data_IF_266343895392
#
_entry.id   IF_266343895392
#
_cell.length_a   1.000
_cell.length_b   1.000
_cell.length_c   1.000
_cell.angle_alpha   90.00
_cell.angle_beta   90.00
_cell.angle_gamma   90.00
#
_symmetry.space_group_name_H-M   'P 1'
#
loop_
_entity.id
_entity.type
_entity.pdbx_description
1 polymer ?
2 polymer ?
3 non-polymer ?
#
# COMPACT_ATOMS: atom_id res chain seq x y z
N UNK A 2 -16.26 25.97 -0.03
CA UNK A 2 -15.30 24.86 0.02
C UNK A 2 -15.07 24.03 -1.26
N UNK A 3 -15.32 24.59 -2.48
CA UNK A 3 -15.04 23.79 -3.68
C UNK A 3 -13.55 23.60 -3.93
N UNK A 4 -12.79 24.70 -3.96
CA UNK A 4 -11.34 24.59 -4.13
C UNK A 4 -10.63 24.40 -2.79
N UNK A 5 -11.25 24.83 -1.69
CA UNK A 5 -10.69 24.57 -0.37
C UNK A 5 -10.68 23.06 -0.11
N UNK A 6 -11.66 22.32 -0.64
CA UNK A 6 -11.58 20.87 -0.60
C UNK A 6 -10.34 20.39 -1.33
N UNK A 7 -10.13 20.85 -2.56
CA UNK A 7 -8.89 20.51 -3.29
C UNK A 7 -7.67 20.92 -2.47
N UNK A 8 -7.69 22.11 -1.88
CA UNK A 8 -6.62 22.53 -0.99
C UNK A 8 -6.45 21.64 0.22
N UNK A 9 -7.47 20.84 0.56
CA UNK A 9 -7.32 19.88 1.65
C UNK A 9 -6.44 18.72 1.27
N UNK A 10 -6.53 18.24 0.03
CA UNK A 10 -5.68 17.14 -0.41
C UNK A 10 -4.23 17.60 -0.52
N UNK A 11 -3.99 18.75 -1.14
CA UNK A 11 -2.62 19.23 -1.31
C UNK A 11 -1.96 19.43 0.05
N UNK A 12 -2.72 19.90 1.04
CA UNK A 12 -2.14 20.15 2.36
C UNK A 12 -2.01 18.87 3.17
N UNK A 13 -2.94 17.93 3.03
CA UNK A 13 -2.82 16.65 3.73
C UNK A 13 -1.59 15.90 3.25
N UNK A 14 -1.29 16.03 1.96
CA UNK A 14 -0.10 15.40 1.42
C UNK A 14 1.15 16.15 1.83
N UNK A 15 1.08 17.48 1.85
CA UNK A 15 2.20 18.30 2.34
C UNK A 15 2.59 17.85 3.75
N UNK A 16 1.60 17.52 4.58
CA UNK A 16 1.88 17.07 5.94
C UNK A 16 2.45 15.66 5.93
N UNK A 17 1.85 14.76 5.15
CA UNK A 17 2.28 13.37 5.16
C UNK A 17 3.70 13.17 4.63
N UNK A 18 4.13 14.02 3.71
CA UNK A 18 5.49 13.92 3.18
C UNK A 18 6.51 14.26 4.27
N UNK A 19 6.28 15.36 4.99
CA UNK A 19 7.16 15.73 6.08
C UNK A 19 7.11 14.71 7.22
N UNK A 20 5.96 14.03 7.39
CA UNK A 20 5.89 12.94 8.36
C UNK A 20 6.59 11.69 7.86
N UNK A 21 6.70 11.53 6.53
CA UNK A 21 7.41 10.39 5.99
C UNK A 21 8.90 10.46 6.30
N UNK A 22 9.45 11.67 6.43
CA UNK A 22 10.84 11.80 6.86
C UNK A 22 11.02 11.25 8.26
N UNK A 23 10.02 11.42 9.13
CA UNK A 23 10.04 10.84 10.46
C UNK A 23 9.69 9.36 10.46
N UNK A 24 9.07 8.85 9.39
CA UNK A 24 8.70 7.44 9.36
C UNK A 24 9.92 6.53 9.40
N UNK A 25 11.07 7.04 8.94
CA UNK A 25 12.33 6.30 8.99
C UNK A 25 12.24 5.00 8.18
N UNK A 26 11.77 5.12 6.94
CA UNK A 26 11.62 3.96 6.09
C UNK A 26 10.50 3.04 6.52
N UNK A 27 9.38 3.60 7.01
CA UNK A 27 8.26 2.82 7.52
C UNK A 27 8.68 1.87 8.64
N UNK A 28 9.65 2.29 9.46
CA UNK A 28 10.13 1.50 10.58
C UNK A 28 9.86 2.17 11.92
N UNK A 29 9.26 3.36 11.92
CA UNK A 29 8.98 4.10 13.14
C UNK A 29 7.47 4.28 13.24
N UNK A 30 6.84 3.57 14.16
CA UNK A 30 5.39 3.68 14.31
C UNK A 30 5.02 5.06 14.81
N UNK A 31 3.88 5.55 14.32
CA UNK A 31 3.25 6.86 14.53
C UNK A 31 3.57 7.75 13.33
N UNK A 32 4.83 7.91 12.88
CA UNK A 32 5.02 8.56 11.58
C UNK A 32 4.80 7.61 10.40
N UNK A 33 5.13 6.33 10.57
CA UNK A 33 4.85 5.36 9.51
C UNK A 33 3.35 5.15 9.36
N UNK A 34 2.63 5.07 10.48
CA UNK A 34 1.17 5.06 10.42
C UNK A 34 0.62 6.43 10.05
N UNK A 35 1.31 7.50 10.45
CA UNK A 35 0.82 8.83 10.16
C UNK A 35 0.86 9.17 8.68
N UNK A 36 1.92 8.73 7.99
CA UNK A 36 2.05 9.06 6.57
C UNK A 36 1.06 8.27 5.73
N UNK A 37 0.68 7.07 6.16
CA UNK A 37 -0.35 6.31 5.45
C UNK A 37 -1.73 6.89 5.75
N UNK A 38 -1.92 7.45 6.95
CA UNK A 38 -3.18 8.09 7.29
C UNK A 38 -3.34 9.43 6.58
N UNK A 39 -2.26 10.20 6.40
CA UNK A 39 -2.41 11.48 5.71
C UNK A 39 -2.69 11.30 4.22
N UNK A 40 -2.21 10.19 3.63
CA UNK A 40 -2.37 9.99 2.19
C UNK A 40 -3.73 9.44 1.82
N UNK A 41 -4.31 8.59 2.68
CA UNK A 41 -5.66 8.08 2.44
C UNK A 41 -6.73 9.15 2.62
N UNK A 42 -6.46 10.17 3.44
CA UNK A 42 -7.34 11.33 3.48
C UNK A 42 -7.20 12.16 2.22
N UNK A 43 -5.97 12.29 1.71
CA UNK A 43 -5.77 12.93 0.42
C UNK A 43 -6.45 12.14 -0.69
N UNK A 44 -6.37 10.81 -0.62
CA UNK A 44 -7.05 9.96 -1.60
C UNK A 44 -8.55 10.18 -1.57
N UNK A 45 -9.15 10.11 -0.38
CA UNK A 45 -10.59 10.25 -0.17
C UNK A 45 -11.15 11.47 -0.88
N UNK A 46 -10.79 12.65 -0.40
CA UNK A 46 -11.37 13.90 -0.87
C UNK A 46 -10.92 14.27 -2.29
N UNK A 47 -9.77 13.77 -2.74
CA UNK A 47 -9.38 13.99 -4.13
C UNK A 47 -10.45 13.43 -5.08
N UNK A 48 -10.97 12.26 -4.75
CA UNK A 48 -12.09 11.70 -5.52
C UNK A 48 -13.33 12.54 -5.37
N UNK A 49 -13.50 13.20 -4.23
CA UNK A 49 -14.65 14.09 -4.05
C UNK A 49 -14.51 15.35 -4.89
N UNK A 50 -13.37 16.04 -4.79
CA UNK A 50 -13.18 17.29 -5.52
C UNK A 50 -13.19 17.05 -7.02
N UNK A 51 -12.58 15.95 -7.48
CA UNK A 51 -12.47 15.68 -8.91
C UNK A 51 -13.81 15.47 -9.59
N UNK A 52 -14.91 15.37 -8.83
CA UNK A 52 -16.22 15.25 -9.45
C UNK A 52 -16.59 16.53 -10.18
N UNK A 53 -16.31 17.68 -9.58
CA UNK A 53 -16.61 18.99 -10.16
C UNK A 53 -15.38 19.67 -10.75
N UNK A 54 -14.27 19.71 -10.01
CA UNK A 54 -13.05 20.36 -10.50
C UNK A 54 -12.43 19.53 -11.62
N UNK A 55 -11.82 20.15 -12.64
CA UNK A 55 -11.22 19.34 -13.73
C UNK A 55 -9.95 18.62 -13.33
N UNK A 56 -8.91 18.72 -14.17
CA UNK A 56 -7.70 17.95 -13.95
C UNK A 56 -6.45 18.83 -13.94
N UNK A 57 -6.18 19.52 -15.04
CA UNK A 57 -5.00 20.36 -15.14
C UNK A 57 -4.91 21.44 -14.08
N UNK A 58 -6.02 21.74 -13.41
CA UNK A 58 -6.01 22.67 -12.29
C UNK A 58 -5.48 21.99 -11.03
N UNK A 59 -5.79 20.70 -10.86
CA UNK A 59 -5.40 20.00 -9.64
C UNK A 59 -3.89 19.79 -9.58
N UNK A 60 -3.30 19.25 -10.65
CA UNK A 60 -1.86 19.00 -10.67
C UNK A 60 -1.08 20.30 -10.61
N UNK A 61 -1.48 21.30 -11.39
CA UNK A 61 -0.78 22.58 -11.37
C UNK A 61 -0.82 23.22 -9.99
N UNK A 62 -1.94 23.09 -9.28
CA UNK A 62 -2.01 23.60 -7.91
C UNK A 62 -1.13 22.76 -6.99
N UNK A 63 -1.16 21.44 -7.20
CA UNK A 63 -0.34 20.51 -6.43
C UNK A 63 1.15 20.86 -6.52
N UNK A 64 1.65 20.96 -7.75
CA UNK A 64 3.06 21.28 -7.97
C UNK A 64 3.45 22.56 -7.24
N UNK A 65 2.79 23.66 -7.56
CA UNK A 65 3.07 24.95 -6.97
C UNK A 65 3.09 24.94 -5.46
N UNK A 66 1.96 24.56 -4.84
CA UNK A 66 1.88 24.58 -3.38
C UNK A 66 2.86 23.57 -2.78
N UNK A 67 2.90 22.36 -3.34
CA UNK A 67 3.77 21.34 -2.79
C UNK A 67 5.25 21.69 -2.90
N UNK A 68 5.65 22.23 -4.05
CA UNK A 68 7.02 22.73 -4.20
C UNK A 68 7.27 23.87 -3.21
N UNK A 69 6.23 24.58 -2.79
CA UNK A 69 6.37 25.70 -1.86
C UNK A 69 6.09 25.28 -0.42
N UNK A 70 4.98 24.59 -0.18
CA UNK A 70 4.59 24.27 1.19
C UNK A 70 5.61 23.36 1.86
N UNK A 71 5.93 22.23 1.23
CA UNK A 71 6.80 21.24 1.89
C UNK A 71 8.25 21.70 1.87
N UNK A 72 8.66 22.48 0.88
CA UNK A 72 10.03 23.00 0.89
C UNK A 72 10.21 24.00 2.00
N UNK A 73 9.19 24.85 2.23
CA UNK A 73 9.22 25.71 3.40
C UNK A 73 8.99 24.93 4.68
N UNK A 74 8.31 23.77 4.58
CA UNK A 74 8.18 22.90 5.75
C UNK A 74 9.46 22.13 6.03
N UNK A 75 10.24 21.81 4.99
CA UNK A 75 11.53 21.16 5.19
C UNK A 75 12.60 22.16 5.65
N UNK A 76 12.44 23.43 5.28
CA UNK A 76 13.32 24.49 5.75
C UNK A 76 13.09 24.83 7.22
N UNK A 77 12.03 24.28 7.82
CA UNK A 77 11.72 24.55 9.21
C UNK A 77 11.71 23.31 10.07
N UNK A 78 11.13 22.23 9.55
CA UNK A 78 11.11 20.96 10.29
C UNK A 78 12.52 20.39 10.43
N UNK A 79 13.27 20.33 9.34
CA UNK A 79 14.60 19.75 9.35
C UNK A 79 15.66 20.80 9.01
N UNK A 80 15.82 21.09 7.72
CA UNK A 80 16.77 22.10 7.30
C UNK A 80 16.99 22.16 5.81
N UNK A 81 18.18 21.76 5.35
CA UNK A 81 18.49 21.79 3.93
C UNK A 81 19.76 20.98 3.68
N UNK A 82 19.74 20.18 2.61
CA UNK A 82 20.92 19.46 2.15
C UNK A 82 21.52 20.10 0.90
N UNK A 83 20.77 20.10 -0.20
CA UNK A 83 21.13 20.77 -1.46
C UNK A 83 22.40 20.21 -2.10
N UNK A 84 22.24 19.43 -3.17
CA UNK A 84 23.37 18.82 -3.86
C UNK A 84 23.55 19.37 -5.28
N UNK A 85 22.96 20.55 -5.56
CA UNK A 85 23.09 21.26 -6.83
C UNK A 85 22.63 22.71 -6.61
N UNK A 86 23.08 23.69 -7.44
CA UNK A 86 22.97 25.10 -7.01
C UNK A 86 21.60 25.71 -7.15
N UNK A 87 21.04 25.69 -8.37
CA UNK A 87 19.85 26.49 -8.70
C UNK A 87 18.63 26.03 -7.90
N UNK A 88 18.07 26.96 -7.13
CA UNK A 88 16.77 26.73 -6.51
C UNK A 88 15.65 27.02 -7.50
N UNK A 89 15.88 27.94 -8.44
CA UNK A 89 14.88 28.33 -9.42
C UNK A 89 14.47 27.17 -10.33
N UNK A 90 15.17 26.04 -10.26
CA UNK A 90 14.79 24.87 -11.06
C UNK A 90 13.42 24.33 -10.72
N UNK A 91 13.07 24.32 -9.43
CA UNK A 91 11.76 23.84 -8.99
C UNK A 91 10.64 24.71 -9.53
N UNK A 92 10.88 26.02 -9.64
CA UNK A 92 9.88 26.92 -10.20
C UNK A 92 9.81 26.77 -11.71
N UNK A 93 10.94 26.48 -12.36
CA UNK A 93 10.98 26.22 -13.78
C UNK A 93 10.52 24.79 -14.12
N UNK A 94 10.81 23.84 -13.24
CA UNK A 94 10.16 22.53 -13.34
C UNK A 94 8.65 22.69 -13.28
N UNK A 95 8.17 23.48 -12.32
CA UNK A 95 6.75 23.78 -12.22
C UNK A 95 6.26 24.56 -13.44
N UNK A 96 7.08 25.48 -13.94
CA UNK A 96 6.73 26.22 -15.15
C UNK A 96 6.58 25.27 -16.34
N UNK A 97 7.50 24.32 -16.46
CA UNK A 97 7.34 23.29 -17.49
C UNK A 97 6.10 22.44 -17.26
N UNK A 98 5.71 22.26 -15.99
CA UNK A 98 4.46 21.57 -15.69
C UNK A 98 3.27 22.47 -15.99
N UNK A 99 3.37 23.76 -15.68
CA UNK A 99 2.25 24.65 -15.92
C UNK A 99 1.94 24.79 -17.41
N UNK A 100 2.97 24.76 -18.27
CA UNK A 100 2.75 24.93 -19.69
C UNK A 100 2.61 23.61 -20.44
N UNK A 101 2.51 22.49 -19.74
CA UNK A 101 2.07 21.25 -20.37
C UNK A 101 0.67 20.86 -19.92
N UNK A 102 0.22 21.34 -18.77
CA UNK A 102 -1.15 21.10 -18.31
C UNK A 102 -2.08 22.20 -18.80
N UNK A 103 -1.83 23.45 -18.37
CA UNK A 103 -2.72 24.54 -18.75
C UNK A 103 -2.59 24.89 -20.23
N UNK A 104 -1.43 24.62 -20.83
CA UNK A 104 -1.20 24.96 -22.22
C UNK A 104 -1.26 23.72 -23.12
N UNK B 2 18.14 4.86 27.59
CA UNK B 2 17.33 5.56 26.58
C UNK B 2 17.24 4.76 25.28
N UNK B 3 17.27 3.44 25.41
CA UNK B 3 17.17 2.53 24.27
C UNK B 3 15.84 1.79 24.31
N UNK B 4 15.34 1.41 23.14
CA UNK B 4 14.12 0.61 23.02
C UNK B 4 14.44 -0.67 22.26
N UNK B 5 13.84 -1.82 22.62
CA UNK B 5 12.93 -1.97 23.75
C UNK B 5 13.65 -1.98 25.09
N UNK B 6 12.87 -2.11 26.17
CA UNK B 6 13.40 -2.18 27.52
C UNK B 6 12.60 -3.21 28.30
N UNK B 7 13.25 -3.80 29.31
CA UNK B 7 12.60 -4.70 30.26
C UNK B 7 11.93 -5.88 29.58
N UNK B 8 12.72 -6.89 29.23
CA UNK B 8 12.24 -8.10 28.57
C UNK B 8 12.08 -9.19 29.62
N UNK B 9 10.83 -9.60 29.86
CA UNK B 9 10.53 -10.55 30.92
C UNK B 9 9.64 -11.67 30.38
N UNK B 10 9.64 -12.79 31.09
CA UNK B 10 8.85 -13.96 30.74
C UNK B 10 7.63 -13.95 31.66
N UNK B 11 6.48 -13.57 31.12
CA UNK B 11 5.26 -13.49 31.91
C UNK B 11 4.85 -14.89 32.35
N UNK B 12 4.40 -15.70 31.39
CA UNK B 12 3.95 -17.06 31.68
C UNK B 12 4.92 -18.07 31.08
N UNK B 13 5.19 -19.13 31.82
CA UNK B 13 6.02 -20.23 31.35
C UNK B 13 5.14 -21.41 31.00
N UNK B 14 5.76 -22.43 30.42
CA UNK B 14 5.15 -23.71 30.03
C UNK B 14 6.27 -24.56 29.44
N UNK B 15 6.30 -25.87 29.71
CA UNK B 15 7.35 -26.71 29.13
C UNK B 15 7.54 -26.55 27.63
N UNK B 16 6.48 -26.24 26.88
CA UNK B 16 6.56 -26.14 25.43
C UNK B 16 6.12 -24.77 24.90
N UNK B 17 6.08 -23.75 25.75
CA UNK B 17 5.66 -22.42 25.32
C UNK B 17 6.08 -21.38 26.34
N UNK B 18 6.29 -20.15 25.87
CA UNK B 18 6.67 -19.03 26.72
C UNK B 18 5.91 -17.79 26.30
N UNK B 19 5.44 -17.02 27.27
CA UNK B 19 4.76 -15.75 27.04
C UNK B 19 5.63 -14.64 27.58
N UNK B 20 6.06 -13.75 26.70
CA UNK B 20 7.01 -12.70 27.06
C UNK B 20 6.44 -11.35 26.65
N UNK B 21 7.04 -10.30 27.20
CA UNK B 21 6.62 -8.93 26.94
C UNK B 21 7.82 -8.01 27.11
N UNK B 22 7.65 -6.76 26.70
CA UNK B 22 8.72 -5.78 26.81
C UNK B 22 8.10 -4.38 26.85
N UNK B 23 8.92 -3.41 27.24
CA UNK B 23 8.50 -2.02 27.31
C UNK B 23 8.81 -1.36 25.97
N UNK B 24 7.77 -1.06 25.19
CA UNK B 24 7.97 -0.46 23.89
C UNK B 24 8.47 0.97 23.97
N UNK B 25 8.49 1.56 25.18
CA UNK B 25 8.93 2.92 25.34
C UNK B 25 7.79 3.90 25.18
N UNK B 26 8.16 5.13 24.85
CA UNK B 26 7.20 6.18 24.60
C UNK B 26 6.57 6.02 23.22
N UNK B 27 5.55 6.82 22.95
CA UNK B 27 4.83 6.73 21.68
C UNK B 27 5.74 7.02 20.50
N UNK B 28 6.67 7.96 20.65
CA UNK B 28 7.63 8.23 19.59
C UNK B 28 8.68 7.15 19.49
N UNK B 29 8.82 6.31 20.51
CA UNK B 29 9.74 5.19 20.52
C UNK B 29 9.10 3.91 20.01
N UNK B 30 7.82 3.93 19.65
CA UNK B 30 7.15 2.76 19.11
C UNK B 30 7.55 2.55 17.65
N UNK B 31 7.66 1.28 17.27
CA UNK B 31 8.12 0.92 15.93
C UNK B 31 7.06 0.13 15.19
N UNK B 32 7.31 -0.18 13.92
CA UNK B 32 6.29 -0.80 13.08
C UNK B 32 6.27 -2.32 13.18
N UNK B 33 7.44 -2.96 13.32
CA UNK B 33 7.47 -4.41 13.48
C UNK B 33 8.72 -4.81 14.26
N UNK B 34 8.51 -5.45 15.40
CA UNK B 34 9.59 -6.10 16.13
C UNK B 34 9.75 -7.50 15.57
N UNK B 35 10.99 -7.90 15.27
CA UNK B 35 11.29 -9.27 14.92
C UNK B 35 11.94 -9.94 16.12
N UNK B 36 11.49 -11.13 16.46
CA UNK B 36 11.91 -11.82 17.67
C UNK B 36 12.51 -13.16 17.29
N UNK B 37 13.61 -13.51 17.96
CA UNK B 37 14.40 -14.69 17.65
C UNK B 37 14.58 -15.52 18.91
N UNK B 38 14.50 -16.84 18.77
CA UNK B 38 14.67 -17.76 19.89
C UNK B 38 15.40 -19.01 19.43
N UNK B 39 16.13 -19.62 20.35
CA UNK B 39 16.87 -20.82 20.03
C UNK B 39 17.43 -21.46 21.29
N UNK B 40 18.24 -22.49 21.08
CA UNK B 40 18.82 -23.21 22.20
C UNK B 40 20.03 -22.46 22.75
N UNK B 41 20.25 -22.63 24.06
CA UNK B 41 21.40 -22.01 24.69
C UNK B 41 22.70 -22.72 24.30
N UNK B 42 22.63 -24.03 24.06
CA UNK B 42 23.83 -24.78 23.71
C UNK B 42 24.48 -24.29 22.43
N UNK B 43 23.69 -23.98 21.41
CA UNK B 43 24.21 -23.48 20.16
C UNK B 43 24.48 -24.52 19.10
N UNK B 44 23.96 -25.73 19.25
CA UNK B 44 24.08 -26.76 18.22
C UNK B 44 22.93 -26.69 17.22
N UNK B 45 22.60 -25.48 16.79
CA UNK B 45 21.46 -25.23 15.91
C UNK B 45 21.47 -23.76 15.55
N UNK B 46 20.79 -23.40 14.44
CA UNK B 46 20.66 -21.98 14.11
C UNK B 46 19.66 -21.26 15.01
N UNK B 47 18.84 -20.38 14.44
CA UNK B 47 17.93 -19.56 15.23
C UNK B 47 16.61 -19.41 14.49
N UNK B 48 15.51 -19.66 15.18
CA UNK B 48 14.17 -19.48 14.59
C UNK B 48 13.75 -18.02 14.73
N UNK B 49 13.15 -17.48 13.68
CA UNK B 49 12.78 -16.06 13.64
C UNK B 49 11.37 -15.90 13.14
N UNK B 50 10.64 -14.99 13.79
CA UNK B 50 9.32 -14.58 13.34
C UNK B 50 9.11 -13.12 13.74
N UNK B 51 8.40 -12.39 12.89
CA UNK B 51 8.11 -10.99 13.15
C UNK B 51 6.78 -10.85 13.88
N UNK B 52 6.54 -9.65 14.40
CA UNK B 52 5.29 -9.32 15.05
C UNK B 52 5.09 -7.82 14.86
N UNK B 53 3.87 -7.35 14.61
CA UNK B 53 3.66 -5.91 14.42
C UNK B 53 4.13 -5.11 15.62
N UNK B 54 4.57 -3.89 15.36
CA UNK B 54 5.19 -3.04 16.35
C UNK B 54 4.28 -2.28 17.27
N UNK B 55 2.96 -2.49 17.17
CA UNK B 55 2.03 -1.90 18.13
C UNK B 55 1.71 -2.84 19.28
N UNK B 56 2.19 -4.08 19.24
CA UNK B 56 1.99 -5.04 20.32
C UNK B 56 3.29 -5.27 21.09
N UNK B 57 3.17 -5.31 22.41
CA UNK B 57 4.30 -5.44 23.31
C UNK B 57 4.46 -6.85 23.86
N UNK B 58 3.55 -7.76 23.52
CA UNK B 58 3.60 -9.14 23.98
C UNK B 58 3.83 -10.08 22.80
N UNK B 59 4.31 -11.28 23.12
CA UNK B 59 4.62 -12.27 22.11
C UNK B 59 4.57 -13.65 22.75
N UNK B 60 3.99 -14.61 22.03
CA UNK B 60 3.87 -15.99 22.49
C UNK B 60 4.67 -16.89 21.56
N UNK B 61 5.45 -17.79 22.15
CA UNK B 61 6.29 -18.73 21.42
C UNK B 61 5.78 -20.13 21.72
N UNK B 62 5.77 -21.00 20.71
CA UNK B 62 5.26 -22.36 20.85
C UNK B 62 6.22 -23.34 20.20
N UNK B 63 6.09 -24.61 20.59
CA UNK B 63 6.89 -25.66 20.02
C UNK B 63 8.25 -25.88 20.66
N UNK B 64 8.40 -25.57 21.94
CA UNK B 64 9.68 -25.72 22.61
C UNK B 64 9.80 -27.11 23.23
N UNK B 65 11.04 -27.50 23.52
CA UNK B 65 11.27 -28.76 24.20
C UNK B 65 11.49 -28.51 25.68
N UNK B 66 10.85 -29.28 26.56
CA UNK B 66 10.95 -29.01 28.00
C UNK B 66 12.32 -29.34 28.56
N UNK B 67 12.62 -28.71 29.70
CA UNK B 67 13.88 -28.93 30.38
C UNK B 67 15.08 -28.20 29.83
N UNK B 68 15.10 -27.91 28.54
CA UNK B 68 16.25 -27.28 27.90
C UNK B 68 16.26 -25.80 28.23
N UNK B 69 17.45 -25.26 28.45
CA UNK B 69 17.62 -23.83 28.63
C UNK B 69 17.63 -23.16 27.27
N UNK B 70 16.85 -22.08 27.13
CA UNK B 70 16.72 -21.35 25.88
C UNK B 70 17.18 -19.90 26.05
N UNK B 71 17.45 -19.26 24.91
CA UNK B 71 17.81 -17.84 24.85
C UNK B 71 16.86 -17.13 23.91
N UNK B 72 16.27 -16.03 24.37
CA UNK B 72 15.31 -15.26 23.61
C UNK B 72 15.85 -13.85 23.40
N UNK B 73 15.71 -13.34 22.18
CA UNK B 73 16.20 -12.01 21.82
C UNK B 73 15.15 -11.30 20.98
N UNK B 74 14.83 -10.06 21.36
CA UNK B 74 13.83 -9.24 20.69
C UNK B 74 14.56 -8.12 19.94
N UNK B 75 14.34 -8.04 18.64
CA UNK B 75 14.99 -7.05 17.79
C UNK B 75 14.03 -5.91 17.49
N UNK B 76 14.41 -5.04 16.55
CA UNK B 76 13.63 -3.90 16.10
C UNK B 76 13.37 -4.06 14.61
N UNK B 77 12.64 -3.15 13.94
CA UNK B 77 12.59 -3.19 12.47
C UNK B 77 13.97 -3.07 11.87
N UNK B 78 14.77 -2.14 12.38
CA UNK B 78 16.19 -2.02 12.12
C UNK B 78 16.95 -2.75 13.24
N UNK B 79 18.21 -2.37 13.45
CA UNK B 79 19.02 -2.95 14.51
C UNK B 79 20.22 -2.06 14.79
N UNK B 80 20.74 -1.41 13.75
CA UNK B 80 21.88 -0.52 13.86
C UNK B 80 21.48 0.91 14.23
N UNK B 81 20.26 1.10 14.76
CA UNK B 81 19.81 2.40 15.22
C UNK B 81 19.29 2.39 16.65
N UNK B 82 19.09 1.22 17.26
CA UNK B 82 18.73 1.12 18.66
C UNK B 82 19.55 0.05 19.35
N UNK B 83 18.99 -0.56 20.40
CA UNK B 83 19.69 -1.62 21.12
C UNK B 83 18.70 -2.72 21.48
N UNK B 84 19.06 -3.99 21.24
CA UNK B 84 18.15 -5.10 21.57
C UNK B 84 18.34 -5.65 22.97
N UNK B 85 17.47 -6.57 23.41
CA UNK B 85 17.58 -7.23 24.71
C UNK B 85 17.51 -8.73 24.49
N UNK B 86 18.28 -9.49 25.28
CA UNK B 86 18.26 -10.94 25.23
C UNK B 86 18.23 -11.49 26.65
N UNK B 87 17.44 -12.54 26.86
CA UNK B 87 17.30 -13.15 28.17
C UNK B 87 17.43 -14.66 28.02
N UNK B 88 17.30 -15.36 29.15
CA UNK B 88 17.36 -16.81 29.18
C UNK B 88 16.18 -17.35 29.97
N UNK B 89 15.83 -18.61 29.73
CA UNK B 89 14.77 -19.26 30.49
C UNK B 89 14.86 -20.76 30.30
N UNK B 90 14.81 -21.49 31.42
CA UNK B 90 14.84 -22.95 31.43
C UNK B 90 13.42 -23.45 31.66
N UNK B 91 12.84 -24.10 30.66
CA UNK B 91 11.47 -24.60 30.76
C UNK B 91 11.42 -25.93 31.50
N UNK C 2 23.30 8.48 -7.65
CA UNK C 2 22.54 7.44 -6.95
C UNK C 2 21.14 7.86 -6.49
N UNK C 3 21.01 8.95 -5.75
CA UNK C 3 19.68 9.29 -5.20
C UNK C 3 18.65 9.60 -6.27
N UNK C 4 19.06 10.23 -7.38
CA UNK C 4 18.14 10.54 -8.47
C UNK C 4 17.86 9.35 -9.37
N UNK C 5 18.53 8.22 -9.14
CA UNK C 5 18.16 6.98 -9.82
C UNK C 5 16.95 6.35 -9.15
N UNK C 6 16.89 6.39 -7.82
CA UNK C 6 15.74 5.86 -7.09
C UNK C 6 14.55 6.81 -7.17
N UNK C 7 14.80 8.12 -7.18
CA UNK C 7 13.71 9.09 -7.37
C UNK C 7 13.03 8.87 -8.72
N UNK C 8 13.82 8.79 -9.80
CA UNK C 8 13.26 8.46 -11.08
C UNK C 8 12.64 7.08 -11.12
N UNK C 9 13.17 6.15 -10.31
CA UNK C 9 12.53 4.85 -10.19
C UNK C 9 11.17 4.93 -9.52
N UNK C 10 11.05 5.78 -8.49
CA UNK C 10 9.76 6.02 -7.88
C UNK C 10 8.82 6.77 -8.81
N UNK C 11 9.37 7.60 -9.69
CA UNK C 11 8.55 8.27 -10.71
C UNK C 11 7.95 7.24 -11.65
N UNK C 12 8.77 6.30 -12.12
CA UNK C 12 8.27 5.22 -12.98
C UNK C 12 7.28 4.34 -12.24
N UNK C 13 7.43 4.20 -10.93
CA UNK C 13 6.54 3.31 -10.16
C UNK C 13 5.15 3.92 -10.00
N UNK C 14 5.08 5.21 -9.67
CA UNK C 14 3.78 5.85 -9.51
C UNK C 14 3.05 5.91 -10.84
N UNK C 15 3.78 6.15 -11.93
CA UNK C 15 3.15 6.24 -13.24
C UNK C 15 2.55 4.89 -13.64
N UNK C 16 3.29 3.80 -13.41
CA UNK C 16 2.75 2.47 -13.72
C UNK C 16 1.54 2.17 -12.84
N UNK C 17 1.58 2.62 -11.58
CA UNK C 17 0.45 2.35 -10.70
C UNK C 17 -0.81 3.09 -11.10
N UNK C 18 -0.67 4.34 -11.53
CA UNK C 18 -1.85 5.10 -11.95
C UNK C 18 -2.39 4.61 -13.29
N UNK C 19 -1.54 4.04 -14.15
CA UNK C 19 -2.02 3.48 -15.41
C UNK C 19 -2.73 2.16 -15.21
N UNK C 20 -2.19 1.30 -14.33
CA UNK C 20 -2.89 0.07 -13.97
C UNK C 20 -4.17 0.34 -13.20
N UNK C 21 -4.27 1.49 -12.52
CA UNK C 21 -5.53 1.85 -11.89
C UNK C 21 -6.57 2.23 -12.93
N UNK C 22 -6.15 2.93 -13.99
CA UNK C 22 -7.07 3.28 -15.06
C UNK C 22 -7.48 2.06 -15.87
N UNK C 23 -6.61 1.06 -15.95
CA UNK C 23 -6.98 -0.19 -16.62
C UNK C 23 -8.04 -0.94 -15.82
N UNK C 24 -7.74 -1.24 -14.56
CA UNK C 24 -8.71 -1.90 -13.70
C UNK C 24 -9.85 -0.93 -13.37
N UNK C 25 -10.93 -1.49 -12.83
CA UNK C 25 -12.03 -0.68 -12.35
C UNK C 25 -11.82 -0.42 -10.86
N UNK C 26 -12.83 0.11 -10.18
CA UNK C 26 -12.69 0.53 -8.80
C UNK C 26 -12.27 -0.58 -7.85
N UNK C 27 -10.98 -0.93 -7.85
CA UNK C 27 -10.45 -2.03 -7.03
C UNK C 27 -11.13 -3.34 -7.41
N UNK C 28 -11.04 -3.69 -8.70
CA UNK C 28 -11.79 -4.83 -9.22
C UNK C 28 -10.90 -5.85 -9.94
N UNK C 29 -10.39 -5.48 -11.12
CA UNK C 29 -9.58 -6.39 -11.92
C UNK C 29 -8.39 -6.89 -11.13
N UNK C 30 -8.43 -8.16 -10.73
CA UNK C 30 -7.49 -8.66 -9.73
C UNK C 30 -6.04 -8.44 -10.13
N UNK C 31 -5.69 -8.77 -11.37
CA UNK C 31 -4.29 -8.76 -11.79
C UNK C 31 -3.74 -7.33 -11.83
N UNK C 32 -4.42 -6.34 -12.41
CA UNK C 32 -3.93 -4.96 -12.27
C UNK C 32 -4.24 -4.32 -10.93
N UNK C 33 -5.27 -4.78 -10.20
CA UNK C 33 -5.51 -4.25 -8.86
C UNK C 33 -4.36 -4.62 -7.93
N UNK C 34 -3.98 -5.90 -7.91
CA UNK C 34 -2.78 -6.29 -7.17
C UNK C 34 -1.55 -5.59 -7.73
N UNK C 35 -1.54 -5.28 -9.02
CA UNK C 35 -0.44 -4.52 -9.58
C UNK C 35 -0.39 -3.10 -9.05
N UNK C 36 -1.55 -2.51 -8.77
CA UNK C 36 -1.59 -1.16 -8.21
C UNK C 36 -1.12 -1.15 -6.75
N UNK C 37 -1.57 -2.12 -5.96
CA UNK C 37 -1.16 -2.19 -4.56
C UNK C 37 0.36 -2.40 -4.47
N UNK C 38 0.89 -3.28 -5.32
CA UNK C 38 2.33 -3.54 -5.32
C UNK C 38 3.10 -2.29 -5.78
N UNK C 39 2.61 -1.64 -6.83
CA UNK C 39 3.31 -0.44 -7.32
C UNK C 39 3.27 0.70 -6.31
N UNK C 40 2.20 0.79 -5.50
CA UNK C 40 2.09 1.88 -4.53
C UNK C 40 2.94 1.61 -3.29
N UNK C 41 2.76 0.45 -2.66
CA UNK C 41 3.57 0.09 -1.50
C UNK C 41 5.06 0.12 -1.79
N UNK C 42 5.46 -0.08 -3.05
CA UNK C 42 6.87 0.02 -3.39
C UNK C 42 7.29 1.47 -3.60
N UNK C 43 6.45 2.25 -4.29
CA UNK C 43 6.77 3.66 -4.52
C UNK C 43 6.76 4.45 -3.22
N UNK C 44 5.87 4.11 -2.30
CA UNK C 44 5.86 4.73 -0.99
C UNK C 44 7.11 4.35 -0.20
N UNK C 45 7.51 3.07 -0.28
CA UNK C 45 8.77 2.66 0.33
C UNK C 45 9.99 3.21 -0.41
N UNK C 46 9.84 3.58 -1.68
CA UNK C 46 10.92 4.26 -2.38
C UNK C 46 11.02 5.72 -1.98
N UNK C 47 9.90 6.42 -1.94
CA UNK C 47 9.92 7.82 -1.52
C UNK C 47 10.36 7.95 -0.07
N UNK C 48 9.97 7.00 0.78
CA UNK C 48 10.37 7.06 2.18
C UNK C 48 11.87 6.88 2.36
N UNK C 49 12.57 6.38 1.35
CA UNK C 49 14.00 6.15 1.42
C UNK C 49 14.80 7.17 0.62
N UNK C 50 14.22 7.71 -0.44
CA UNK C 50 14.91 8.70 -1.27
C UNK C 50 14.75 10.12 -0.73
N UNK C 51 13.86 10.34 0.25
CA UNK C 51 13.65 11.68 0.78
C UNK C 51 14.61 12.05 1.90
N UNK C 52 15.18 11.04 2.58
CA UNK C 52 16.20 11.31 3.59
C UNK C 52 17.53 11.71 2.98
N UNK C 53 17.76 11.38 1.70
CA UNK C 53 18.97 11.81 1.00
C UNK C 53 18.84 13.25 0.51
N UNK C 54 18.16 13.42 -0.63
CA UNK C 54 17.95 14.72 -1.25
C UNK C 54 16.97 15.52 -0.40
N UNK C 55 17.00 16.86 -0.47
CA UNK C 55 15.98 17.65 0.24
C UNK C 55 14.58 17.23 -0.19
N UNK C 56 13.64 17.39 0.74
CA UNK C 56 12.28 16.92 0.49
C UNK C 56 11.62 17.73 -0.62
N UNK C 57 11.76 19.06 -0.56
CA UNK C 57 11.17 19.90 -1.59
C UNK C 57 11.78 19.69 -2.96
N UNK C 58 13.03 19.21 -3.02
CA UNK C 58 13.69 18.97 -4.29
C UNK C 58 13.12 17.73 -4.97
N UNK C 59 13.03 16.62 -4.24
CA UNK C 59 12.42 15.43 -4.80
C UNK C 59 10.95 15.65 -5.10
N UNK C 60 10.29 16.52 -4.35
CA UNK C 60 8.89 16.85 -4.62
C UNK C 60 8.73 17.46 -6.01
N UNK C 61 9.61 18.41 -6.35
CA UNK C 61 9.53 19.07 -7.65
C UNK C 61 9.90 18.10 -8.78
N UNK C 62 11.02 17.41 -8.63
CA UNK C 62 11.47 16.51 -9.69
C UNK C 62 10.44 15.43 -9.97
N UNK C 63 9.78 14.95 -8.92
CA UNK C 63 8.73 13.95 -9.11
C UNK C 63 7.50 14.57 -9.75
N UNK C 64 7.05 15.72 -9.24
CA UNK C 64 5.91 16.39 -9.87
C UNK C 64 6.20 16.74 -11.32
N UNK C 65 7.47 16.91 -11.67
CA UNK C 65 7.85 17.17 -13.04
C UNK C 65 7.89 15.93 -13.90
N UNK C 66 8.86 15.03 -13.64
CA UNK C 66 8.98 13.81 -14.43
C UNK C 66 7.73 12.95 -14.31
N UNK C 67 6.89 13.21 -13.31
CA UNK C 67 5.62 12.52 -13.16
C UNK C 67 4.70 12.78 -14.34
N UNK C 68 4.30 14.04 -14.53
CA UNK C 68 3.45 14.38 -15.66
C UNK C 68 4.22 14.23 -16.97
N UNK C 69 5.53 14.47 -16.95
CA UNK C 69 6.34 14.33 -18.17
C UNK C 69 6.29 12.91 -18.68
N UNK C 70 6.51 11.93 -17.79
CA UNK C 70 6.43 10.53 -18.19
C UNK C 70 5.00 10.04 -18.34
N UNK C 71 4.04 10.66 -17.62
CA UNK C 71 2.64 10.28 -17.79
C UNK C 71 2.15 10.65 -19.19
N UNK C 72 2.46 11.87 -19.62
CA UNK C 72 2.13 12.31 -20.96
C UNK C 72 3.08 11.75 -22.01
N UNK C 73 4.28 11.33 -21.61
CA UNK C 73 5.21 10.73 -22.55
C UNK C 73 4.67 9.42 -23.10
N UNK C 74 4.25 8.52 -22.21
CA UNK C 74 3.63 7.27 -22.61
C UNK C 74 2.15 7.44 -22.94
N UNK C 75 1.61 8.65 -22.85
CA UNK C 75 0.23 8.87 -23.26
C UNK C 75 0.10 8.90 -24.78
N UNK C 76 1.02 9.59 -25.46
CA UNK C 76 1.09 9.52 -26.91
C UNK C 76 1.50 8.13 -27.40
N UNK C 77 2.12 7.32 -26.54
CA UNK C 77 2.51 5.98 -26.91
C UNK C 77 1.59 4.92 -26.34
N UNK C 78 0.29 5.20 -26.30
CA UNK C 78 -0.70 4.27 -25.77
C UNK C 78 -2.07 4.54 -26.36
N UNK C 79 -2.45 5.82 -26.43
CA UNK C 79 -3.74 6.23 -26.98
C UNK C 79 -3.61 7.11 -28.21
N UNK C 80 -2.39 7.44 -28.64
CA UNK C 80 -2.21 8.46 -29.64
C UNK C 80 -2.74 9.81 -29.17
N UNK C 81 -2.41 10.19 -27.93
CA UNK C 81 -2.97 11.35 -27.25
C UNK C 81 -2.83 12.62 -28.10
N UNK C 82 -3.69 13.61 -27.84
CA UNK C 82 -3.78 14.82 -28.67
C UNK C 82 -3.33 16.04 -27.87
N UNK C 83 -2.09 16.46 -28.11
CA UNK C 83 -1.59 17.77 -27.70
C UNK C 83 -0.58 18.21 -28.76
N UNK C 84 0.30 19.14 -28.41
CA UNK C 84 1.30 19.58 -29.40
C UNK C 84 2.42 20.39 -28.77
N UNK C 85 2.71 21.55 -29.36
CA UNK C 85 3.89 22.33 -28.98
C UNK C 85 3.94 22.67 -27.49
N UNK C 86 2.87 23.18 -26.86
CA UNK C 86 2.99 23.51 -25.42
C UNK C 86 3.40 22.32 -24.56
N UNK C 87 2.99 21.11 -24.94
CA UNK C 87 3.35 19.93 -24.16
C UNK C 87 4.81 19.57 -24.34
N UNK C 88 5.32 19.61 -25.57
CA UNK C 88 6.66 19.09 -25.82
C UNK C 88 7.73 20.06 -25.33
N UNK C 89 7.53 21.37 -25.54
CA UNK C 89 8.52 22.33 -25.07
C UNK C 89 8.41 22.51 -23.56
N UNK C 90 7.22 22.38 -22.99
CA UNK C 90 7.11 22.41 -21.55
C UNK C 90 7.75 21.21 -20.89
N UNK C 91 7.74 20.06 -21.58
CA UNK C 91 8.46 18.88 -21.10
C UNK C 91 9.95 19.16 -20.98
N UNK C 92 10.55 19.69 -22.04
CA UNK C 92 11.96 20.06 -21.99
C UNK C 92 12.21 21.20 -21.02
N UNK C 93 11.17 21.96 -20.65
CA UNK C 93 11.34 23.04 -19.69
C UNK C 93 11.58 22.50 -18.29
N UNK C 94 10.68 21.64 -17.80
CA UNK C 94 10.90 20.97 -16.53
C UNK C 94 12.12 20.07 -16.62
N UNK C 95 12.31 19.39 -17.76
CA UNK C 95 13.50 18.56 -17.93
C UNK C 95 14.77 19.37 -17.74
N UNK C 96 14.80 20.59 -18.29
CA UNK C 96 15.90 21.50 -18.02
C UNK C 96 15.94 21.91 -16.55
N UNK C 97 14.76 22.12 -15.96
CA UNK C 97 14.70 22.38 -14.52
C UNK C 97 15.24 21.23 -13.70
N UNK C 98 15.09 20.00 -14.20
CA UNK C 98 15.69 18.84 -13.54
C UNK C 98 17.21 18.96 -13.51
N UNK C 99 17.80 19.35 -14.65
CA UNK C 99 19.25 19.39 -14.75
C UNK C 99 19.88 20.28 -13.69
N UNK C 100 19.20 21.39 -13.34
CA UNK C 100 19.75 22.34 -12.36
C UNK C 100 19.34 22.01 -10.94
N UNK C 101 18.55 20.95 -10.73
CA UNK C 101 18.35 20.36 -9.41
C UNK C 101 18.88 18.93 -9.35
N UNK C 102 19.62 18.50 -10.36
CA UNK C 102 20.10 17.12 -10.42
C UNK C 102 21.48 17.09 -11.07
N UNK C 103 22.50 16.74 -10.28
CA UNK C 103 23.86 16.47 -10.75
C UNK C 103 24.38 17.50 -11.75
N UNK D 3 -21.43 -11.64 -17.62
CA UNK D 3 -20.60 -11.74 -18.82
C UNK D 3 -19.19 -12.22 -18.49
N UNK D 4 -18.66 -11.81 -17.34
CA UNK D 4 -17.34 -12.25 -16.88
C UNK D 4 -17.48 -13.44 -15.94
N UNK D 5 -18.43 -13.42 -14.97
CA UNK D 5 -18.73 -14.68 -14.26
C UNK D 5 -19.49 -15.65 -15.14
N UNK D 6 -18.84 -16.75 -15.55
CA UNK D 6 -19.41 -17.71 -16.48
C UNK D 6 -19.03 -19.12 -16.07
N UNK D 7 -19.65 -20.11 -16.74
CA UNK D 7 -19.34 -21.53 -16.59
C UNK D 7 -19.63 -22.02 -15.18
N UNK D 8 -20.89 -21.88 -14.77
CA UNK D 8 -21.33 -22.19 -13.41
C UNK D 8 -22.06 -23.52 -13.40
N UNK D 9 -21.47 -24.52 -12.73
CA UNK D 9 -22.13 -25.82 -12.58
C UNK D 9 -21.62 -26.51 -11.32
N UNK D 10 -22.43 -27.41 -10.79
CA UNK D 10 -22.11 -28.15 -9.59
C UNK D 10 -21.31 -29.39 -9.97
N UNK D 11 -20.12 -29.55 -9.39
CA UNK D 11 -19.27 -30.68 -9.70
C UNK D 11 -19.68 -31.87 -8.84
N UNK D 12 -19.43 -31.78 -7.54
CA UNK D 12 -19.72 -32.86 -6.61
C UNK D 12 -20.86 -32.46 -5.68
N UNK D 13 -21.81 -33.38 -5.49
CA UNK D 13 -23.04 -33.09 -4.75
C UNK D 13 -23.26 -34.17 -3.70
N UNK D 14 -23.16 -33.80 -2.46
CA UNK D 14 -23.52 -34.53 -1.26
C UNK D 14 -24.86 -34.04 -0.73
N UNK D 15 -25.68 -34.89 -0.11
CA UNK D 15 -26.97 -34.41 0.40
C UNK D 15 -26.88 -33.18 1.28
N UNK D 16 -25.71 -32.91 1.87
CA UNK D 16 -25.56 -31.78 2.77
C UNK D 16 -24.56 -30.73 2.31
N UNK D 17 -23.96 -30.88 1.13
CA UNK D 17 -22.94 -29.94 0.68
C UNK D 17 -22.86 -29.94 -0.84
N UNK D 18 -22.44 -28.81 -1.39
CA UNK D 18 -22.35 -28.62 -2.84
C UNK D 18 -21.03 -27.97 -3.20
N UNK D 19 -20.33 -28.57 -4.16
CA UNK D 19 -19.07 -28.05 -4.67
C UNK D 19 -19.32 -27.36 -6.00
N UNK D 20 -19.08 -26.04 -6.05
CA UNK D 20 -19.40 -25.23 -7.22
C UNK D 20 -18.12 -24.62 -7.80
N UNK D 21 -18.19 -24.25 -9.07
CA UNK D 21 -17.05 -23.68 -9.78
C UNK D 21 -17.56 -22.72 -10.85
N UNK D 22 -16.65 -21.91 -11.38
CA UNK D 22 -16.97 -21.01 -12.46
C UNK D 22 -15.70 -20.63 -13.18
N UNK D 23 -15.86 -19.92 -14.30
CA UNK D 23 -14.73 -19.41 -15.06
C UNK D 23 -14.46 -17.99 -14.59
N UNK D 24 -13.32 -17.77 -13.94
CA UNK D 24 -13.03 -16.49 -13.32
C UNK D 24 -12.62 -15.46 -14.37
N UNK D 25 -12.98 -15.71 -15.63
CA UNK D 25 -12.57 -14.84 -16.73
C UNK D 25 -11.27 -15.34 -17.35
N UNK D 26 -10.27 -14.46 -17.39
CA UNK D 26 -8.98 -14.82 -17.99
C UNK D 26 -7.93 -13.75 -17.74
N UNK D 27 -7.18 -13.89 -16.64
CA UNK D 27 -6.06 -13.01 -16.31
C UNK D 27 -6.44 -11.54 -16.31
N UNK D 28 -6.41 -10.89 -17.48
CA UNK D 28 -6.70 -9.46 -17.52
C UNK D 28 -8.15 -9.15 -17.17
N UNK D 29 -9.06 -10.10 -17.36
CA UNK D 29 -10.42 -9.97 -16.85
C UNK D 29 -10.62 -10.67 -15.52
N UNK D 30 -9.54 -11.16 -14.90
CA UNK D 30 -9.66 -11.70 -13.55
C UNK D 30 -10.07 -10.60 -12.58
N UNK D 31 -11.01 -10.90 -11.70
CA UNK D 31 -11.57 -9.91 -10.80
C UNK D 31 -11.12 -10.19 -9.38
N UNK D 32 -11.29 -9.21 -8.49
CA UNK D 32 -10.74 -9.32 -7.15
C UNK D 32 -11.39 -10.45 -6.36
N UNK D 33 -12.71 -10.52 -6.37
CA UNK D 33 -13.40 -11.52 -5.58
C UNK D 33 -14.77 -11.82 -6.18
N UNK D 34 -15.28 -13.01 -5.88
CA UNK D 34 -16.65 -13.39 -6.23
C UNK D 34 -17.37 -13.70 -4.92
N UNK D 35 -18.54 -13.08 -4.74
CA UNK D 35 -19.36 -13.37 -3.56
C UNK D 35 -20.43 -14.39 -3.95
N UNK D 36 -20.62 -15.40 -3.09
CA UNK D 36 -21.50 -16.52 -3.38
C UNK D 36 -22.67 -16.46 -2.40
N UNK D 37 -23.88 -16.51 -2.95
CA UNK D 37 -25.11 -16.40 -2.18
C UNK D 37 -25.91 -17.68 -2.38
N UNK D 38 -26.15 -18.41 -1.29
CA UNK D 38 -26.95 -19.62 -1.34
C UNK D 38 -28.01 -19.60 -0.24
N UNK D 39 -29.23 -19.99 -0.62
CA UNK D 39 -30.35 -20.05 0.29
C UNK D 39 -31.41 -20.98 -0.24
N UNK D 40 -32.45 -21.19 0.56
CA UNK D 40 -33.53 -22.10 0.16
C UNK D 40 -34.30 -21.54 -1.02
N UNK D 41 -34.79 -22.44 -1.86
CA UNK D 41 -35.51 -22.06 -3.08
C UNK D 41 -36.84 -21.42 -2.74
N UNK D 43 -37.69 -17.04 -0.65
CA UNK D 43 -37.67 -18.31 0.03
C UNK D 43 -38.16 -18.25 1.47
N UNK D 44 -38.63 -19.39 1.99
CA UNK D 44 -39.12 -19.44 3.36
C UNK D 44 -38.00 -19.21 4.37
N UNK D 45 -36.88 -19.91 4.19
CA UNK D 45 -35.73 -19.75 5.07
C UNK D 45 -34.86 -18.58 4.60
N UNK D 46 -34.01 -18.05 5.47
CA UNK D 46 -33.10 -16.98 5.06
C UNK D 46 -32.08 -17.48 4.05
N UNK D 47 -31.39 -16.52 3.42
CA UNK D 47 -30.35 -16.79 2.44
C UNK D 47 -28.99 -16.58 3.10
N UNK D 48 -27.98 -17.30 2.63
CA UNK D 48 -26.63 -17.21 3.18
C UNK D 48 -25.68 -16.66 2.13
N UNK D 49 -24.58 -16.06 2.60
CA UNK D 49 -23.64 -15.39 1.70
C UNK D 49 -22.22 -15.48 2.25
N UNK D 50 -21.26 -15.66 1.35
CA UNK D 50 -19.85 -15.53 1.66
C UNK D 50 -19.13 -15.02 0.42
N UNK D 51 -17.81 -14.84 0.53
CA UNK D 51 -16.99 -14.34 -0.56
C UNK D 51 -15.77 -15.21 -0.75
N UNK D 52 -15.26 -15.24 -1.98
CA UNK D 52 -14.10 -16.05 -2.35
C UNK D 52 -13.17 -15.16 -3.17
N UNK D 53 -11.86 -15.25 -2.99
CA UNK D 53 -10.94 -14.48 -3.83
C UNK D 53 -11.15 -14.77 -5.32
N UNK D 54 -10.82 -13.77 -6.15
CA UNK D 54 -11.14 -13.83 -7.56
C UNK D 54 -10.20 -14.66 -8.40
N UNK D 55 -8.97 -14.92 -7.92
CA UNK D 55 -8.13 -15.88 -8.60
C UNK D 55 -8.68 -17.30 -8.45
N UNK D 56 -9.38 -17.56 -7.35
CA UNK D 56 -9.98 -18.88 -7.13
C UNK D 56 -11.24 -19.01 -7.98
N UNK D 57 -11.31 -20.10 -8.75
CA UNK D 57 -12.45 -20.38 -9.62
C UNK D 57 -13.43 -21.36 -8.99
N UNK D 58 -13.16 -21.84 -7.78
CA UNK D 58 -13.98 -22.83 -7.11
C UNK D 58 -14.29 -22.37 -5.69
N UNK D 59 -15.28 -23.02 -5.08
CA UNK D 59 -15.68 -22.73 -3.72
C UNK D 59 -16.56 -23.87 -3.22
N UNK D 60 -16.61 -24.02 -1.90
CA UNK D 60 -17.40 -25.06 -1.27
C UNK D 60 -18.53 -24.43 -0.46
N UNK D 61 -19.67 -25.12 -0.43
CA UNK D 61 -20.84 -24.69 0.33
C UNK D 61 -21.23 -25.84 1.25
N UNK D 62 -21.11 -25.65 2.55
CA UNK D 62 -21.40 -26.66 3.55
C UNK D 62 -22.62 -26.28 4.36
N UNK D 63 -23.15 -27.27 5.09
CA UNK D 63 -24.28 -27.07 5.98
C UNK D 63 -25.60 -26.84 5.27
N UNK D 64 -26.05 -27.83 4.50
CA UNK D 64 -27.33 -27.75 3.81
C UNK D 64 -28.23 -28.90 4.24
N UNK D 65 -29.54 -28.67 4.15
CA UNK D 65 -30.43 -29.74 4.55
C UNK D 65 -30.68 -30.69 3.38
N UNK D 66 -30.72 -31.99 3.64
CA UNK D 66 -30.87 -32.95 2.54
C UNK D 66 -32.24 -32.87 1.89
N UNK D 67 -32.27 -33.09 0.58
CA UNK D 67 -33.51 -33.08 -0.19
C UNK D 67 -33.97 -31.70 -0.61
N UNK D 68 -33.66 -30.69 0.20
CA UNK D 68 -34.16 -29.34 -0.05
C UNK D 68 -33.51 -28.78 -1.31
N UNK D 69 -34.32 -28.15 -2.15
CA UNK D 69 -33.81 -27.48 -3.33
C UNK D 69 -33.29 -26.09 -2.96
N UNK D 70 -32.11 -25.76 -3.45
CA UNK D 70 -31.45 -24.50 -3.13
C UNK D 70 -31.24 -23.67 -4.38
N UNK D 71 -30.92 -22.39 -4.17
CA UNK D 71 -30.60 -21.46 -5.23
C UNK D 71 -29.27 -20.79 -4.90
N UNK D 72 -28.32 -20.87 -5.81
CA UNK D 72 -26.97 -20.35 -5.59
C UNK D 72 -26.69 -19.26 -6.63
N UNK D 73 -26.12 -18.15 -6.16
CA UNK D 73 -25.79 -17.01 -7.01
C UNK D 73 -24.36 -16.57 -6.74
N UNK D 74 -23.60 -16.33 -7.80
CA UNK D 74 -22.21 -15.87 -7.72
C UNK D 74 -22.14 -14.48 -8.34
N UNK D 75 -21.79 -13.49 -7.52
CA UNK D 75 -21.73 -12.10 -7.97
C UNK D 75 -20.28 -11.70 -8.26
N UNK D 76 -20.14 -10.73 -9.16
CA UNK D 76 -18.86 -10.09 -9.43
C UNK D 76 -18.45 -9.29 -8.21
N UNK D 77 -17.18 -8.87 -8.12
CA UNK D 77 -16.79 -8.04 -6.95
C UNK D 77 -17.43 -6.68 -7.01
N UNK D 78 -17.82 -6.24 -8.20
CA UNK D 78 -18.43 -4.94 -8.44
C UNK D 78 -19.79 -5.10 -9.12
N UNK D 79 -19.85 -4.84 -10.42
CA UNK D 79 -21.09 -4.98 -11.17
C UNK D 79 -20.87 -4.99 -12.67
N UNK D 80 -20.04 -4.08 -13.18
CA UNK D 80 -19.91 -3.88 -14.62
C UNK D 80 -19.13 -5.02 -15.28
N UNK D 81 -19.32 -6.24 -14.79
CA UNK D 81 -18.79 -7.45 -15.43
C UNK D 81 -19.89 -8.37 -15.94
N UNK D 82 -21.13 -7.93 -15.91
CA UNK D 82 -22.26 -8.69 -16.41
C UNK D 82 -23.21 -9.10 -15.29
N UNK D 83 -24.35 -9.63 -15.73
CA UNK D 83 -25.37 -10.04 -14.76
C UNK D 83 -24.85 -11.20 -13.92
N UNK D 84 -25.24 -11.30 -12.65
CA UNK D 84 -24.80 -12.42 -11.83
C UNK D 84 -25.49 -13.71 -12.25
N UNK D 85 -24.70 -14.77 -12.39
CA UNK D 85 -25.18 -16.07 -12.83
C UNK D 85 -25.75 -16.82 -11.63
N UNK D 86 -26.89 -17.48 -11.82
CA UNK D 86 -27.55 -18.25 -10.78
C UNK D 86 -28.18 -19.49 -11.38
N UNK D 87 -28.25 -20.55 -10.58
CA UNK D 87 -28.81 -21.82 -11.03
C UNK D 87 -29.66 -22.44 -9.93
N UNK D 88 -30.00 -23.72 -10.09
CA UNK D 88 -30.80 -24.45 -9.11
C UNK D 88 -30.32 -25.88 -9.06
N UNK D 89 -30.37 -26.47 -7.87
CA UNK D 89 -29.95 -27.85 -7.67
C UNK D 89 -30.71 -28.44 -6.50
N UNK D 90 -30.92 -29.75 -6.56
CA UNK D 90 -31.60 -30.50 -5.51
C UNK D 90 -30.63 -31.56 -5.00
N UNK D 91 -30.30 -31.48 -3.71
CA UNK D 91 -29.33 -32.38 -3.11
C UNK D 91 -29.77 -33.84 -3.18
X LIG E 1 4.51 14.07 -6.58
X LIG E 1 3.33 13.81 -7.24
X LIG E 1 2.48 12.81 -6.79
X LIG E 1 -0.51 11.22 -5.26
X LIG E 1 3.99 12.31 -5.03
X LIG E 1 4.84 13.33 -5.48
X LIG E 1 2.81 12.05 -5.69
X LIG E 1 1.94 10.89 -5.26
X LIG E 1 0.57 10.30 -3.28
X LIG E 1 0.72 11.27 -4.41
X LIG E 1 0.84 12.65 -3.85
#
# INVERSE_FOLDING_TARGET
>A
MNPYIYLGGAILAEVIGTTLMKFSNGFTRLIPSMGTIICYCASFWLLAQTLAYIPTGIAYAIWSGVGIVLISLLSWGFFGQRLDLPAIIGMMLICAGVLIINLLSRSTPH
>B
VSSVPTKLEVVAATPTSLLISWDAGHWWEWVTYYRITYGETGGNSPVQEFTVPGYSSTATISGLKPGVDYTITVYAPTSDYGSPISINYRT
>C
MNPYIYLGGAILAEVIGTTLMKFSNGFTRLIPSMGTIICYCASFWLLAQTLAYIPTGIAYAIWSGVGIVLISLLSWGFFGQRLDLPAIIGMMLICAGVLIINLLSRSTPH
>D
VSSVPTKLEVVAATPTSLLISWDAGHWWEWVTYYRITYGETGGNSPVQEFTVPGYSSTATISGLKPGVDYTITVYAPTSDYGSPISINYRT
>E hetero
1 E00 C7 C8 C9 C1 C5 C6 C4 C3 C2 N C
#
